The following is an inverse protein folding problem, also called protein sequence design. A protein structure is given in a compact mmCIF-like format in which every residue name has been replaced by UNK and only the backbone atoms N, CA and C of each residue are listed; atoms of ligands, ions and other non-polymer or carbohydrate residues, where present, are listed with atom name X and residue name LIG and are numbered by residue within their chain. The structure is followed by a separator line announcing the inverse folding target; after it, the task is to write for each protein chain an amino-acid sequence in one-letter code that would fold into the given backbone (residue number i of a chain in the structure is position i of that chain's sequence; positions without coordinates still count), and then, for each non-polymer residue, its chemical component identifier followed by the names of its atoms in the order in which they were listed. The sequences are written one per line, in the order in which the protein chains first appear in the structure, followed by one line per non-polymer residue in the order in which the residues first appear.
data_IF_545700312344
#
_entry.id   IF_545700312344
#
_cell.length_a   1.000
_cell.length_b   1.000
_cell.length_c   1.000
_cell.angle_alpha   90.00
_cell.angle_beta   90.00
_cell.angle_gamma   90.00
#
_symmetry.space_group_name_H-M   'P 1'
#
loop_
_entity.id
_entity.type
_entity.pdbx_description
1 polymer ?
#
# COMPACT_ATOMS: atom_id res chain seq x y z
N UNK A 1 23.18 24.34 -28.28
CA UNK A 1 22.17 23.91 -27.56
C UNK A 1 21.20 24.06 -28.45
N UNK A 2 20.30 23.22 -28.19
CA UNK A 2 19.14 23.00 -29.11
C UNK A 2 17.57 23.98 -28.64
N UNK A 3 16.92 24.48 -29.45
CA UNK A 3 16.05 25.57 -28.77
C UNK A 3 15.01 24.77 -28.31
N UNK A 4 14.49 25.58 -26.77
CA UNK A 4 13.49 24.59 -26.67
C UNK A 4 12.22 24.56 -27.64
N UNK A 5 11.39 23.18 -27.18
CA UNK A 5 10.16 23.30 -28.20
C UNK A 5 9.09 24.28 -27.34
N UNK A 6 7.96 24.56 -28.22
CA UNK A 6 6.45 25.20 -27.35
C UNK A 6 5.50 24.00 -27.06
N UNK A 7 5.11 24.34 -26.00
CA UNK A 7 3.47 23.41 -25.50
C UNK A 7 2.88 22.97 -27.23
N UNK A 8 2.62 21.69 -27.57
CA UNK A 8 1.95 21.50 -29.09
C UNK A 8 2.82 21.29 -30.06
N UNK A 9 4.32 21.86 -30.03
CA UNK A 9 5.08 21.35 -31.09
C UNK A 9 5.33 19.77 -31.38
N UNK A 10 5.81 19.43 -32.66
CA UNK A 10 6.00 18.18 -32.77
C UNK A 10 7.51 18.26 -33.81
N UNK A 11 8.41 17.04 -33.39
CA UNK A 11 9.57 16.56 -34.30
C UNK A 11 9.47 15.41 -34.42
N UNK A 12 10.13 15.21 -35.58
CA UNK A 12 10.17 13.62 -36.22
C UNK A 12 11.23 13.22 -35.25
N UNK A 13 11.27 11.40 -34.90
CA UNK A 13 12.34 10.70 -34.49
C UNK A 13 13.04 10.11 -35.51
N UNK A 14 14.19 10.48 -35.80
CA UNK A 14 14.81 9.28 -37.05
C UNK A 14 15.62 8.40 -36.17
N UNK A 15 15.35 7.93 -34.88
CA UNK A 15 16.60 7.24 -34.38
C UNK A 15 15.15 6.25 -33.62
N UNK A 16 16.02 4.85 -33.79
CA UNK A 16 15.06 3.21 -33.35
C UNK A 16 14.88 3.48 -31.65
N UNK A 17 16.24 3.68 -31.10
CA UNK A 17 15.94 4.16 -29.49
C UNK A 17 15.89 5.74 -28.92
N UNK A 18 15.52 6.07 -28.33
CA UNK A 18 15.81 7.63 -27.47
C UNK A 18 15.56 7.38 -26.10
N UNK A 19 16.20 7.59 -24.83
CA UNK A 19 16.28 8.38 -23.80
C UNK A 19 15.89 9.56 -23.59
N UNK A 20 14.33 9.48 -22.73
CA UNK A 20 13.66 10.82 -22.35
C UNK A 20 14.36 10.73 -20.40
N UNK A 21 14.73 12.13 -20.45
CA UNK A 21 15.45 12.49 -18.91
C UNK A 21 15.03 13.59 -18.41
N UNK A 22 14.42 13.58 -17.58
CA UNK A 22 13.58 14.93 -16.64
C UNK A 22 14.65 15.32 -15.96
N UNK A 23 14.86 16.69 -15.85
CA UNK A 23 16.33 17.33 -15.29
C UNK A 23 15.07 18.66 -14.14
N UNK A 24 15.99 18.71 -12.74
CA UNK A 24 15.43 19.59 -11.93
C UNK A 24 16.31 20.23 -10.79
N UNK A 25 16.41 21.07 -10.71
CA UNK A 25 17.19 21.60 -9.37
C UNK A 25 16.96 21.24 -8.13
N UNK A 26 17.71 20.92 -7.63
CA UNK A 26 17.20 20.14 -5.92
C UNK A 26 18.04 21.71 -4.77
N UNK A 27 16.60 22.37 -4.05
CA UNK A 27 17.20 22.90 -2.97
C UNK A 27 16.66 22.48 -1.70
N UNK A 28 16.53 22.94 -0.38
CA UNK A 28 15.65 23.26 0.40
C UNK A 28 14.23 22.82 0.04
N UNK A 29 13.50 21.89 0.47
CA UNK A 29 12.06 22.11 0.54
C UNK A 29 11.05 21.82 -1.27
N UNK A 30 12.39 21.41 -2.22
CA UNK A 30 11.93 20.85 -3.43
C UNK A 30 11.59 19.36 -3.37
N UNK A 31 10.36 19.53 -3.36
CA UNK A 31 9.18 17.95 -3.89
C UNK A 31 9.83 17.43 -4.24
N UNK A 32 10.37 15.79 -4.01
CA UNK A 32 10.61 14.87 -4.79
C UNK A 32 9.61 14.65 -5.89
N UNK A 33 10.60 14.37 -7.03
CA UNK A 33 9.51 14.27 -8.50
C UNK A 33 10.11 12.86 -8.95
N UNK A 34 8.83 12.39 -9.40
CA UNK A 34 8.95 10.63 -9.68
C UNK A 34 8.47 10.68 -11.51
N UNK A 35 9.43 10.40 -12.11
CA UNK A 35 8.99 10.39 -13.70
C UNK A 35 8.41 8.63 -13.65
N UNK A 36 7.55 8.85 -14.81
CA UNK A 36 7.04 7.68 -15.02
C UNK A 36 6.98 7.86 -17.10
N UNK A 37 6.52 6.85 -17.07
CA UNK A 37 6.25 6.31 -18.39
C UNK A 37 4.85 5.35 -18.78
N UNK A 38 4.07 6.27 -19.70
CA UNK A 38 2.55 5.19 -19.67
C UNK A 38 2.69 4.80 -21.66
N UNK A 39 2.82 3.60 -21.78
CA UNK A 39 2.23 2.95 -23.25
C UNK A 39 1.16 2.55 -23.44
N UNK A 40 0.21 3.31 -24.72
CA UNK A 40 -0.78 3.55 -24.38
C UNK A 40 -1.56 2.84 -26.11
N UNK A 41 -2.60 2.01 -26.05
CA UNK A 41 -3.22 1.68 -27.14
C UNK A 41 -3.99 3.17 -28.24
N UNK A 42 -4.05 2.64 -29.28
CA UNK A 42 -5.42 3.91 -30.15
C UNK A 42 -6.06 3.85 -29.86
N UNK A 43 -6.78 3.42 -28.44
CA UNK A 43 -7.97 4.25 -27.64
C UNK A 43 -7.50 5.12 -26.42
N UNK A 44 -6.15 5.85 -26.51
CA UNK A 44 -5.81 6.20 -25.63
C UNK A 44 -5.54 5.61 -24.76
N UNK A 45 -5.71 4.19 -23.92
CA UNK A 45 -5.34 3.91 -22.54
C UNK A 45 -4.48 2.42 -23.03
N UNK A 46 -3.87 2.36 -21.19
CA UNK A 46 -3.24 1.38 -21.29
C UNK A 46 -3.80 0.05 -21.98
N UNK A 47 -3.03 -1.00 -21.55
CA UNK A 47 -3.88 -2.65 -22.27
C UNK A 47 -3.86 -3.06 -20.72
N UNK A 48 -3.07 -3.00 -19.44
CA UNK A 48 -2.93 -3.44 -18.50
C UNK A 48 -2.34 -2.40 -17.55
N UNK A 49 -2.07 -2.58 -16.17
CA UNK A 49 -0.82 -1.82 -15.70
C UNK A 49 0.41 -2.18 -15.95
N UNK A 50 0.72 -3.73 -16.26
CA UNK A 50 2.03 -3.83 -17.13
C UNK A 50 2.90 -2.27 -18.35
N UNK A 51 1.93 -1.57 -18.84
CA UNK A 51 2.08 -0.72 -19.74
C UNK A 51 2.30 0.61 -19.15
N UNK A 52 2.34 0.50 -17.32
CA UNK A 52 3.24 1.24 -17.03
C UNK A 52 4.47 1.83 -16.02
N UNK A 53 5.12 1.91 -16.45
CA UNK A 53 7.01 2.09 -16.17
C UNK A 53 7.10 3.15 -15.36
N UNK A 54 7.77 2.60 -14.14
CA UNK A 54 7.75 4.03 -13.00
C UNK A 54 8.81 3.14 -12.35
N UNK A 55 9.41 3.56 -11.14
CA UNK A 55 10.79 3.35 -10.13
C UNK A 55 10.15 2.29 -9.46
N UNK A 56 9.15 1.70 -9.45
CA UNK A 56 8.54 0.38 -8.99
C UNK A 56 8.66 -0.48 -9.93
N UNK A 57 8.21 -0.26 -10.68
CA UNK A 57 8.52 -1.36 -12.01
C UNK A 57 9.50 -0.85 -13.16
N UNK A 58 10.65 -0.70 -12.53
CA UNK A 58 11.34 -0.37 -14.13
C UNK A 58 11.78 -0.91 -15.11
N UNK A 59 10.43 -1.64 -15.29
CA UNK A 59 10.84 -2.42 -16.63
C UNK A 59 10.06 -2.80 -17.49
N UNK A 60 8.83 -2.31 -18.53
CA UNK A 60 7.93 -2.51 -19.12
C UNK A 60 8.67 -4.32 -19.39
N UNK A 61 7.38 -5.24 -19.59
CA UNK A 61 7.51 -6.33 -20.16
C UNK A 61 8.24 -7.05 -21.14
N UNK A 62 8.09 -6.22 -22.39
CA UNK A 62 8.59 -6.58 -23.29
C UNK A 62 9.88 -5.89 -23.39
N UNK A 63 10.25 -5.44 -22.46
CA UNK A 63 12.15 -4.73 -22.05
C UNK A 63 12.01 -3.29 -22.76
N UNK A 64 11.17 -3.07 -23.80
CA UNK A 64 11.22 -1.72 -24.53
C UNK A 64 11.48 -0.84 -23.98
N UNK A 65 11.45 -0.45 -22.93
CA UNK A 65 10.70 0.61 -22.28
C UNK A 65 11.81 0.29 -20.65
N UNK A 66 12.44 0.85 -20.31
CA UNK A 66 13.50 0.87 -19.15
C UNK A 66 13.88 2.07 -18.38
N UNK A 67 13.20 2.35 -17.17
CA UNK A 67 13.49 3.34 -16.34
C UNK A 67 15.01 3.14 -15.66
N UNK A 68 15.97 3.74 -15.64
CA UNK A 68 17.37 4.26 -15.77
C UNK A 68 17.26 4.88 -13.30
N UNK A 69 16.34 5.04 -13.26
CA UNK A 69 16.40 5.71 -12.10
C UNK A 69 16.80 7.20 -11.72
N UNK A 70 16.86 7.55 -10.48
CA UNK A 70 16.96 8.74 -9.97
C UNK A 70 18.37 9.01 -10.15
N UNK A 71 19.22 9.83 -10.33
CA UNK A 71 20.44 10.52 -10.15
C UNK A 71 20.87 12.11 -9.45
N UNK A 72 21.96 11.96 -9.03
CA UNK A 72 22.17 13.11 -7.71
C UNK A 72 23.43 13.70 -8.24
N UNK A 73 23.32 15.01 -8.48
CA UNK A 73 24.50 15.30 -9.06
C UNK A 73 24.34 17.22 -9.00
N UNK A 74 25.43 17.49 -7.98
CA UNK A 74 25.72 19.03 -7.80
C UNK A 74 24.46 20.03 -7.67
N UNK A 75 23.73 19.40 -7.02
CA UNK A 75 21.89 20.17 -6.38
C UNK A 75 21.41 20.29 -8.24
N UNK A 76 21.51 19.15 -8.63
CA UNK A 76 20.78 18.96 -9.88
C UNK A 76 20.26 17.78 -9.55
N UNK A 77 18.73 17.29 -10.07
CA UNK A 77 18.61 16.13 -10.16
C UNK A 77 18.11 15.32 -11.57
N UNK A 78 17.95 14.55 -11.88
CA UNK A 78 17.69 13.69 -12.95
C UNK A 78 16.96 12.43 -12.94
N UNK A 79 16.09 12.12 -13.45
CA UNK A 79 15.12 10.71 -13.82
C UNK A 79 14.99 10.53 -15.43
N UNK A 80 15.64 9.27 -15.40
CA UNK A 80 15.42 8.90 -17.10
C UNK A 80 14.78 7.49 -17.61
N UNK A 81 14.44 7.23 -18.83
CA UNK A 81 14.06 6.34 -19.10
C UNK A 81 14.61 6.01 -20.61
N UNK A 82 15.13 4.79 -20.93
CA UNK A 82 15.99 4.36 -22.24
C UNK A 82 14.56 3.95 -22.84
N UNK A 83 14.52 4.10 -24.24
CA UNK A 83 12.87 3.71 -24.87
C UNK A 83 13.61 3.28 -26.35
N UNK A 84 13.45 2.09 -26.94
CA UNK A 84 13.57 1.56 -27.61
C UNK A 84 12.06 1.15 -28.70
N UNK A 85 12.66 2.15 -29.49
CA UNK A 85 11.16 2.78 -30.50
C UNK A 85 10.81 1.80 -31.59
N UNK A 86 12.01 1.01 -31.60
CA UNK A 86 11.65 -0.30 -32.70
C UNK A 86 11.20 -1.79 -32.18
N UNK A 87 10.80 -1.80 -30.80
CA UNK A 87 11.00 -3.14 -29.79
C UNK A 87 9.77 -2.62 -29.49
N UNK A 88 8.57 -1.62 -29.77
CA UNK A 88 7.60 -1.24 -28.97
C UNK A 88 6.80 -1.76 -29.92
N UNK A 89 5.67 -2.95 -29.40
CA UNK A 89 4.43 -3.74 -29.51
C UNK A 89 3.85 -2.86 -30.83
N UNK A 90 3.29 -3.46 -32.04
CA UNK A 90 2.29 -2.69 -32.56
C UNK A 90 0.71 -2.10 -32.35
N UNK A 91 0.31 -2.85 -31.16
CA UNK A 91 -1.12 -2.31 -30.71
C UNK A 91 -0.59 -1.38 -29.74
N UNK A 92 0.47 -0.53 -29.72
CA UNK A 92 0.77 0.47 -28.52
C UNK A 92 1.37 1.64 -29.72
N UNK A 93 0.61 2.64 -29.70
CA UNK A 93 0.77 3.87 -31.13
C UNK A 93 1.35 5.01 -29.76
N UNK A 94 1.48 5.24 -28.51
CA UNK A 94 1.95 6.13 -27.80
C UNK A 94 2.35 6.10 -26.78
N UNK A 95 3.71 6.59 -26.47
CA UNK A 95 4.26 6.17 -25.23
C UNK A 95 4.39 7.92 -24.29
N UNK A 96 3.68 8.14 -23.42
CA UNK A 96 3.31 9.64 -22.55
C UNK A 96 4.46 9.42 -21.68
N UNK A 97 5.33 10.61 -21.24
CA UNK A 97 5.96 10.51 -20.68
C UNK A 97 5.46 11.81 -19.06
N UNK A 98 5.48 11.42 -18.11
CA UNK A 98 4.69 12.02 -16.94
C UNK A 98 5.57 12.23 -15.69
N UNK A 99 5.27 12.86 -15.25
CA UNK A 99 5.51 12.85 -13.58
C UNK A 99 4.80 12.98 -12.48
N UNK A 100 4.91 12.59 -11.05
CA UNK A 100 4.34 13.32 -10.05
C UNK A 100 5.39 14.23 -9.18
N UNK A 101 4.95 14.72 -8.33
CA UNK A 101 5.77 15.81 -7.23
C UNK A 101 5.02 15.00 -6.01
N UNK A 102 5.51 14.71 -5.14
CA UNK A 102 5.21 14.26 -3.52
C UNK A 102 5.99 15.05 -2.14
N UNK A 103 5.40 15.82 -1.45
CA UNK A 103 5.97 16.42 -0.55
C UNK A 103 5.69 18.11 -0.94
N UNK A 104 4.59 18.51 -1.87
CA UNK A 104 5.04 20.00 -2.50
C UNK A 104 3.84 19.81 -3.93
N UNK A 105 4.61 20.47 -4.82
CA UNK A 105 3.82 20.86 -5.98
C UNK A 105 4.92 21.50 -6.95
N UNK A 106 4.48 20.94 -8.25
CA UNK A 106 5.82 21.12 -9.69
C UNK A 106 5.77 22.76 -9.46
N UNK A 107 5.02 23.41 -9.44
CA UNK A 107 5.40 25.26 -9.33
C UNK A 107 6.40 25.44 -8.26
N UNK A 108 6.60 24.77 -7.38
CA UNK A 108 8.08 24.53 -6.64
C UNK A 108 9.32 24.21 -7.14
N UNK A 109 9.43 23.55 -8.26
CA UNK A 109 10.09 22.45 -8.60
C UNK A 109 10.98 23.39 -9.78
N UNK A 110 12.10 23.99 -9.78
CA UNK A 110 12.75 24.66 -10.45
C UNK A 110 13.67 24.11 -11.86
N UNK A 111 14.21 24.46 -12.98
CA UNK A 111 14.78 24.20 -13.77
C UNK A 111 14.21 23.06 -14.33
N UNK A 112 13.11 22.68 -14.26
CA UNK A 112 12.30 21.70 -14.94
C UNK A 112 12.45 21.37 -16.91
N UNK A 113 13.14 20.30 -17.07
CA UNK A 113 13.05 20.16 -18.40
C UNK A 113 12.92 18.47 -18.61
N UNK A 114 11.91 18.47 -19.80
CA UNK A 114 12.02 17.32 -20.35
C UNK A 114 13.26 17.32 -21.75
N UNK A 115 13.81 16.86 -21.99
CA UNK A 115 15.01 16.13 -22.79
C UNK A 115 15.07 15.13 -23.59
N UNK A 116 14.80 14.96 -24.73
CA UNK A 116 15.02 13.32 -25.38
C UNK A 116 16.51 13.29 -26.18
N UNK A 117 17.12 11.97 -25.81
CA UNK A 117 18.43 12.33 -26.57
C UNK A 117 18.77 10.89 -27.11
N UNK A 118 19.33 10.63 -28.42
CA UNK A 118 19.37 9.51 -29.03
C UNK A 118 20.64 8.78 -28.88
N UNK A 119 20.33 7.42 -29.38
CA UNK A 119 21.35 6.43 -29.18
C UNK A 119 23.30 7.24 -29.74
N UNK A 120 23.07 8.23 -30.42
CA UNK A 120 24.28 8.65 -30.12
C UNK A 120 24.81 10.41 -29.00
N UNK A 121 23.73 10.01 -28.00
CA UNK A 121 24.27 10.81 -26.90
C UNK A 121 23.03 12.79 -27.16
N UNK A 122 23.16 12.88 -28.40
CA UNK A 122 22.83 13.90 -29.34
C UNK A 122 21.25 14.40 -28.63
N UNK A 123 20.90 15.53 -27.64
CA UNK A 123 19.78 15.76 -27.67
C UNK A 123 19.02 15.99 -29.36
N UNK A 124 17.57 15.49 -29.19
CA UNK A 124 17.13 15.69 -30.19
C UNK A 124 15.52 16.35 -30.14
N UNK A 125 15.40 16.23 -28.69
CA UNK A 125 13.93 17.21 -28.43
C UNK A 125 14.40 18.04 -27.22
N UNK A 126 14.19 18.99 -26.45
CA UNK A 126 14.25 19.89 -25.25
C UNK A 126 12.78 20.39 -25.12
N UNK A 127 12.18 20.53 -24.17
CA UNK A 127 11.15 21.03 -23.73
C UNK A 127 11.00 22.03 -22.02
N UNK A 128 11.15 22.66 -21.70
CA UNK A 128 11.35 23.45 -20.45
C UNK A 128 10.40 23.76 -20.25
N UNK A 129 9.74 23.70 -18.80
CA UNK A 129 8.91 23.20 -18.87
C UNK A 129 8.77 24.77 -17.36
N UNK A 130 7.86 25.50 -17.70
CA UNK A 130 7.84 27.37 -17.18
C UNK A 130 6.45 27.61 -16.62
N UNK A 131 5.29 26.65 -16.79
CA UNK A 131 4.14 27.07 -16.79
C UNK A 131 3.52 26.67 -15.37
N UNK A 132 4.02 25.34 -14.94
CA UNK A 132 3.38 24.57 -13.45
C UNK A 132 3.58 25.85 -12.61
N UNK A 133 2.39 24.96 -11.60
CA UNK A 133 2.00 25.85 -10.53
C UNK A 133 1.52 24.92 -9.53
N UNK A 134 0.23 24.88 -9.52
CA UNK A 134 -0.40 23.53 -8.23
C UNK A 134 -0.21 22.70 -8.48
N UNK A 135 0.09 22.05 -9.77
CA UNK A 135 -0.34 20.55 -9.83
C UNK A 135 0.85 19.91 -9.47
N UNK A 136 0.36 18.38 -8.90
CA UNK A 136 1.35 17.43 -7.98
C UNK A 136 1.24 16.33 -8.99
N UNK A 137 0.63 16.17 -10.12
CA UNK A 137 0.85 15.16 -11.39
C UNK A 137 1.75 15.99 -13.10
N UNK A 138 2.38 16.04 -13.94
CA UNK A 138 2.61 16.58 -14.89
C UNK A 138 2.74 15.40 -16.07
N UNK A 139 1.72 16.02 -17.07
CA UNK A 139 2.38 15.40 -18.56
C UNK A 139 2.93 16.02 -19.26
N UNK A 140 4.81 15.54 -19.81
CA UNK A 140 5.46 16.56 -20.13
C UNK A 140 5.21 16.47 -21.83
N UNK A 141 5.12 15.51 -22.15
CA UNK A 141 5.13 14.87 -23.34
C UNK A 141 4.83 13.22 -24.21
N UNK A 142 4.73 13.01 -25.42
CA UNK A 142 4.22 12.09 -26.06
C UNK A 142 4.96 11.61 -27.03
N UNK A 143 5.37 10.46 -26.91
CA UNK A 143 5.77 10.25 -28.80
C UNK A 143 4.90 9.20 -29.31
N UNK A 144 4.30 9.51 -30.35
CA UNK A 144 3.17 8.49 -31.03
C UNK A 144 3.48 8.59 -32.23
N UNK A 145 3.33 7.52 -32.79
CA UNK A 145 3.52 7.02 -33.93
C UNK A 145 2.25 7.26 -35.62
N UNK A 146 2.72 8.25 -36.03
CA UNK A 146 2.10 8.54 -37.30
C UNK A 146 3.45 9.03 -38.56
N UNK A 147 3.18 8.03 -39.19
CA UNK A 147 4.47 7.44 -40.73
C UNK A 147 5.68 7.71 -39.97
N UNK A 148 6.16 7.12 -38.88
CA UNK A 148 7.21 7.13 -38.20
C UNK A 148 6.92 7.37 -36.46
N UNK A 149 8.16 7.37 -35.65
CA UNK A 149 7.48 8.16 -34.34
C UNK A 149 7.89 9.28 -34.68
N UNK A 150 7.46 10.45 -33.71
CA UNK A 150 7.51 11.48 -33.14
C UNK A 150 7.40 11.91 -31.79
N UNK A 151 7.89 12.99 -31.37
CA UNK A 151 7.21 13.40 -29.78
C UNK A 151 6.84 14.64 -30.30
N UNK A 152 5.77 14.95 -29.43
CA UNK A 152 5.00 16.01 -29.14
C UNK A 152 5.00 16.57 -27.60
N UNK A 153 5.16 17.76 -27.58
CA UNK A 153 5.55 18.58 -26.36
C UNK A 153 4.30 18.83 -25.80
N UNK A 154 4.02 18.48 -24.40
CA UNK A 154 2.26 18.26 -23.85
C UNK A 154 2.31 19.62 -23.21
N UNK A 155 2.89 19.36 -21.86
CA UNK A 155 2.80 20.10 -20.84
C UNK A 155 1.89 20.36 -20.54
N UNK A 156 0.90 19.53 -19.93
CA UNK A 156 -0.26 19.19 -19.30
C UNK A 156 -0.20 18.69 -17.71
N UNK A 157 -0.49 19.78 -16.95
CA UNK A 157 -0.60 19.57 -15.42
C UNK A 157 -2.04 18.96 -14.52
N UNK A 158 -1.95 18.40 -13.76
CA UNK A 158 -3.34 17.79 -13.06
C UNK A 158 -3.09 17.96 -12.01
N UNK A 159 -4.05 18.62 -11.41
CA UNK A 159 -4.69 19.03 -9.92
C UNK A 159 -5.03 17.69 -9.23
N UNK A 160 -5.96 16.67 -9.64
CA UNK A 160 -5.82 15.80 -9.30
C UNK A 160 -4.75 14.64 -8.88
N UNK A 161 -3.22 14.83 -8.91
CA UNK A 161 -2.18 14.45 -9.06
C UNK A 161 -2.11 12.77 -9.54
N UNK A 162 -1.13 11.70 -9.37
CA UNK A 162 -1.11 11.19 -10.59
C UNK A 162 -2.32 10.03 -10.11
N UNK A 163 -3.01 10.02 -9.52
CA UNK A 163 -4.28 9.50 -9.77
C UNK A 163 -5.21 9.72 -10.50
N UNK A 164 -5.24 11.00 -10.85
CA UNK A 164 -6.18 11.83 -11.75
C UNK A 164 -5.85 11.47 -13.46
N UNK A 165 -3.96 11.73 -13.31
CA UNK A 165 -3.18 11.26 -14.69
C UNK A 165 -3.66 9.12 -14.60
N UNK A 166 -3.75 8.69 -13.92
CA UNK A 166 -3.28 7.26 -14.37
C UNK A 166 -4.66 6.43 -14.60
N UNK A 167 -5.96 7.57 -13.94
CA UNK A 167 -7.16 7.08 -14.17
C UNK A 167 -7.39 7.61 -15.80
N UNK A 168 -6.94 8.65 -16.20
CA UNK A 168 -7.35 9.73 -17.52
C UNK A 168 -6.62 8.29 -18.19
N UNK A 169 -5.50 7.53 -18.27
CA UNK A 169 -5.37 6.62 -19.31
C UNK A 169 -5.61 5.13 -18.99
N UNK A 170 -6.52 5.03 -18.17
CA UNK A 170 -7.53 4.27 -18.17
C UNK A 170 -6.63 2.60 -17.05
N UNK A 171 -5.51 3.22 -16.00
CA UNK A 171 -4.76 2.04 -15.10
C UNK A 171 -6.02 2.18 -14.29
N UNK A 172 -6.46 1.25 -13.58
CA UNK A 172 -7.09 0.95 -12.84
C UNK A 172 -6.23 1.27 -11.18
N UNK A 173 -6.33 2.65 -11.08
CA UNK A 173 -5.96 2.76 -9.75
C UNK A 173 -7.26 2.50 -8.70
N UNK A 174 -7.01 1.44 -7.86
CA UNK A 174 -7.78 1.60 -7.00
C UNK A 174 -7.27 2.12 -5.88
N UNK A 175 -8.25 3.25 -5.54
CA UNK A 175 -8.05 3.74 -4.26
C UNK A 175 -9.25 4.42 -4.13
N UNK A 176 -9.15 4.35 -2.43
CA UNK A 176 -10.97 5.00 -1.41
C UNK A 176 -10.50 6.22 -1.86
N UNK A 177 -11.85 6.57 -2.17
CA UNK A 177 -11.85 8.24 -2.62
C UNK A 177 -11.23 9.33 -1.92
N UNK A 178 -11.31 10.10 -2.15
CA UNK A 178 -10.59 11.51 -2.28
C UNK A 178 -11.90 12.60 -2.09
N UNK A 179 -11.84 13.43 -1.35
CA UNK A 179 -13.29 14.00 -1.87
C UNK A 179 -13.37 15.12 -2.54
N UNK A 180 -14.21 15.29 -3.62
CA UNK A 180 -14.33 16.57 -4.27
C UNK A 180 -15.11 17.58 -3.44
N UNK A 181 -14.66 18.64 -3.60
CA UNK A 181 -14.90 19.78 -2.93
C UNK A 181 -16.33 19.97 -3.63
N UNK A 182 -17.46 19.70 -3.20
CA UNK A 182 -18.95 19.35 -3.18
C UNK A 182 -19.33 20.83 -2.08
N UNK A 183 -19.81 22.16 -2.93
CA UNK A 183 -20.43 23.39 -2.84
C UNK A 183 -21.94 22.97 -1.30
N UNK A 184 -21.32 23.58 -0.67
CA UNK A 184 -22.33 22.90 0.60
C UNK A 184 -23.57 22.76 -0.02
N UNK A 185 -24.26 21.57 0.02
CA UNK A 185 -25.77 21.49 -0.37
C UNK A 185 -26.11 20.74 1.60
N UNK A 186 -26.71 21.58 1.70
CA UNK A 186 -27.22 21.11 3.53
C UNK A 186 -27.09 19.65 3.72
N UNK A 187 -27.00 19.40 4.65
CA UNK A 187 -26.34 17.86 5.48
C UNK A 187 -27.67 17.47 5.86
N UNK A 188 -28.05 16.56 5.77
CA UNK A 188 -28.84 15.57 6.23
C UNK A 188 -28.06 15.07 7.40
N UNK A 189 -28.51 15.36 8.66
CA UNK A 189 -27.53 14.68 9.39
C UNK A 189 -26.98 13.34 9.48
N UNK A 190 -26.17 12.76 9.11
CA UNK A 190 -25.57 11.56 9.22
C UNK A 190 -25.59 11.44 10.82
N UNK A 191 -26.65 10.35 11.23
CA UNK A 191 -26.21 9.55 12.35
C UNK A 191 -25.77 8.89 13.16
N UNK A 192 -25.15 9.87 14.08
CA UNK A 192 -23.87 9.69 14.59
C UNK A 192 -23.72 8.34 15.05
N UNK A 193 -22.13 7.76 14.59
CA UNK A 193 -21.28 6.54 14.38
C UNK A 193 -21.73 6.14 15.96
N UNK A 194 -22.10 4.99 16.24
CA UNK A 194 -22.24 4.89 17.39
C UNK A 194 -20.85 4.23 17.81
N UNK A 195 -20.39 4.65 19.09
CA UNK A 195 -18.92 4.10 19.74
C UNK A 195 -19.43 3.02 20.58
N UNK A 196 -18.71 1.91 20.02
CA UNK A 196 -19.31 0.93 21.48
C UNK A 196 -18.36 1.09 22.93
N UNK A 197 -19.20 0.66 24.29
CA UNK A 197 -19.07 0.96 25.43
C UNK A 197 -17.85 -0.44 25.46
N UNK A 198 -16.82 -0.43 25.51
CA UNK A 198 -16.04 -1.78 25.72
C UNK A 198 -15.36 -2.18 27.29
N UNK A 199 -15.86 -3.06 27.98
CA UNK A 199 -15.13 -3.31 29.11
C UNK A 199 -13.65 -3.01 29.29
N UNK A 200 -13.61 -2.84 30.48
CA UNK A 200 -11.76 -2.51 30.99
C UNK A 200 -11.30 -1.45 30.71
N UNK A 201 -11.93 -0.35 29.60
CA UNK A 201 -11.27 0.65 28.79
C UNK A 201 -10.96 2.00 30.23
N UNK A 202 -11.78 1.66 31.34
CA UNK A 202 -11.37 2.54 32.91
C UNK A 202 -10.07 2.00 33.25
N UNK A 203 -9.72 0.76 33.18
CA UNK A 203 -7.90 0.49 33.83
C UNK A 203 -6.82 1.17 33.28
N UNK A 204 -7.26 1.74 31.69
CA UNK A 204 -6.40 1.95 30.93
C UNK A 204 -5.99 3.28 31.49
N UNK A 205 -4.72 3.57 31.43
CA UNK A 205 -4.44 5.17 31.12
C UNK A 205 -5.03 6.12 31.07
N UNK A 206 -5.08 7.39 31.89
CA UNK A 206 -5.90 8.53 30.93
C UNK A 206 -5.45 8.87 29.59
N UNK A 207 -4.37 8.97 29.23
CA UNK A 207 -4.05 9.44 27.93
C UNK A 207 -4.34 8.14 26.84
N UNK A 208 -3.64 6.67 27.17
CA UNK A 208 -4.58 5.72 26.43
C UNK A 208 -5.50 5.72 26.45
N UNK A 209 -6.94 5.96 27.12
CA UNK A 209 -8.03 5.75 27.03
C UNK A 209 -8.51 6.65 26.35
N UNK A 210 -7.80 8.22 25.98
CA UNK A 210 -8.01 9.59 24.78
C UNK A 210 -8.11 8.97 23.69
N UNK A 211 -6.28 8.13 23.68
CA UNK A 211 -6.30 8.07 21.98
C UNK A 211 -6.94 6.74 22.05
N UNK A 212 -7.25 5.61 22.71
CA UNK A 212 -8.33 4.68 22.05
C UNK A 212 -9.72 5.29 21.84
N UNK A 213 -10.38 5.81 22.89
CA UNK A 213 -11.83 6.51 22.21
C UNK A 213 -12.01 6.98 21.09
N UNK A 214 -10.65 7.97 20.74
CA UNK A 214 -10.79 8.95 19.39
C UNK A 214 -10.40 8.02 18.41
N UNK A 215 -9.73 6.77 18.34
CA UNK A 215 -9.48 6.18 17.58
C UNK A 215 -11.18 5.12 16.94
N UNK A 216 -11.26 4.74 18.53
CA UNK A 216 -12.80 3.50 18.06
C UNK A 216 -13.83 4.28 17.31
N UNK A 217 -13.48 5.89 18.00
CA UNK A 217 -14.71 7.15 16.49
C UNK A 217 -14.18 6.68 15.62
N UNK A 218 -12.84 6.85 14.96
CA UNK A 218 -12.75 7.08 13.68
C UNK A 218 -13.11 5.41 13.26
N UNK A 219 -12.84 4.45 13.81
CA UNK A 219 -13.03 3.07 13.26
C UNK A 219 -14.75 2.95 13.04
N UNK A 220 -15.59 3.99 14.01
CA UNK A 220 -16.80 4.13 14.10
C UNK A 220 -17.54 4.61 12.59
N UNK A 221 -16.53 5.50 12.16
CA UNK A 221 -16.79 6.03 11.17
C UNK A 221 -16.67 5.87 9.58
N UNK A 222 -15.22 4.53 9.76
CA UNK A 222 -15.25 3.94 9.05
C UNK A 222 -16.06 3.37 8.77
N UNK A 223 -16.81 2.39 9.47
CA UNK A 223 -17.35 1.30 9.16
C UNK A 223 -18.85 1.73 8.91
N UNK A 224 -19.28 3.25 9.21
CA UNK A 224 -20.80 3.76 8.74
C UNK A 224 -20.72 4.18 7.63
N UNK A 225 -19.26 4.68 7.09
CA UNK A 225 -19.08 4.91 5.04
C UNK A 225 -19.39 3.55 4.79
N UNK A 226 -19.02 2.68 4.93
CA UNK A 226 -19.31 1.39 4.15
C UNK A 226 -20.24 0.62 4.85
N UNK A 227 -21.08 0.86 4.69
CA UNK A 227 -22.90 0.74 5.83
C UNK A 227 -22.73 -0.20 6.57
N UNK A 228 -21.86 -0.72 7.68
CA UNK A 228 -21.25 -1.68 8.13
C UNK A 228 -21.16 -0.99 10.17
N UNK A 229 -22.46 -0.34 10.21
CA UNK A 229 -22.99 0.25 11.92
C UNK A 229 -23.13 -0.76 12.20
N UNK A 230 -22.75 -1.38 13.11
CA UNK A 230 -22.94 -2.17 14.69
C UNK A 230 -22.64 -3.43 14.13
N UNK A 231 -21.48 -3.70 13.06
CA UNK A 231 -21.25 -5.14 12.69
C UNK A 231 -20.41 -5.33 14.15
N UNK A 232 -20.48 -6.58 14.67
CA UNK A 232 -19.62 -7.51 15.63
C UNK A 232 -18.94 -8.79 15.09
N UNK A 233 -17.25 -8.63 15.77
CA UNK A 233 -17.05 -9.38 14.60
C UNK A 233 -15.72 -10.01 15.62
N UNK A 234 -15.27 -11.08 16.16
CA UNK A 234 -14.21 -11.85 16.92
C UNK A 234 -12.91 -10.83 15.68
N UNK A 235 -12.01 -10.41 16.38
CA UNK A 235 -11.00 -10.03 15.67
C UNK A 235 -9.52 -10.70 16.21
N UNK A 236 -8.62 -11.90 15.65
CA UNK A 236 -7.53 -11.82 15.71
C UNK A 236 -6.04 -10.70 15.33
N UNK A 237 -5.41 -11.11 15.69
CA UNK A 237 -4.01 -9.96 15.14
C UNK A 237 -2.90 -11.31 14.84
N UNK A 238 -2.49 -11.20 14.10
CA UNK A 238 -1.34 -11.80 13.72
C UNK A 238 -0.28 -11.23 13.46
N UNK A 239 1.17 -11.16 13.95
CA UNK A 239 2.04 -10.40 14.02
C UNK A 239 3.63 -10.93 13.34
N UNK A 240 4.03 -11.01 12.77
CA UNK A 240 5.48 -11.27 12.19
C UNK A 240 6.54 -11.42 13.15
N UNK A 241 7.34 -12.06 13.37
CA UNK A 241 8.61 -11.98 14.55
C UNK A 241 9.92 -11.98 13.99
N UNK A 242 9.69 -12.56 12.68
CA UNK A 242 10.91 -12.68 11.46
C UNK A 242 12.27 -11.69 11.95
N UNK A 243 13.05 -12.10 11.69
CA UNK A 243 14.50 -10.82 11.90
C UNK A 243 14.28 -9.67 11.31
N UNK A 244 13.88 -9.88 10.02
CA UNK A 244 13.52 -8.56 9.21
C UNK A 244 13.03 -7.33 9.90
N UNK A 245 11.96 -7.85 10.44
CA UNK A 245 10.98 -7.32 11.37
C UNK A 245 11.81 -6.33 12.67
N UNK A 246 12.76 -6.62 13.31
CA UNK A 246 13.95 -6.45 14.39
C UNK A 246 13.25 -4.95 14.51
N UNK A 247 13.91 -4.19 13.39
CA UNK A 247 13.80 -2.75 13.37
C UNK A 247 12.56 -2.26 14.16
N UNK A 248 11.53 -2.41 13.36
CA UNK A 248 10.73 -2.01 13.52
C UNK A 248 9.70 -2.37 15.09
N UNK A 249 10.05 -3.65 15.74
CA UNK A 249 9.61 -3.86 17.08
C UNK A 249 10.49 -2.59 18.26
N UNK A 250 11.98 -2.75 17.64
CA UNK A 250 13.13 -2.08 18.64
C UNK A 250 12.30 -0.18 18.55
N UNK A 251 11.88 0.18 17.49
CA UNK A 251 11.22 1.61 17.26
C UNK A 251 9.92 1.99 18.17
N UNK A 252 9.52 0.47 18.09
CA UNK A 252 7.91 1.01 19.24
C UNK A 252 6.94 0.83 17.66
N UNK A 253 7.04 0.90 16.60
CA UNK A 253 6.55 0.93 15.48
C UNK A 253 5.30 -0.49 15.61
N UNK A 254 5.76 -1.75 15.95
CA UNK A 254 4.34 -2.58 16.14
C UNK A 254 3.98 -2.58 17.48
N UNK A 255 3.99 -1.55 18.50
CA UNK A 255 3.79 -1.91 19.69
C UNK A 255 2.58 -0.60 19.31
N UNK A 256 2.45 -0.05 18.62
CA UNK A 256 2.00 1.11 18.36
C UNK A 256 0.67 0.66 17.30
N UNK A 257 0.88 -0.03 16.47
CA UNK A 257 0.35 -0.96 15.31
C UNK A 257 -1.07 -1.67 16.04
N UNK A 258 -0.35 -2.67 17.19
CA UNK A 258 -1.28 -3.55 18.13
C UNK A 258 -2.32 -2.12 18.82
N UNK A 259 -1.77 -0.98 19.19
CA UNK A 259 -2.20 0.07 20.33
C UNK A 259 -3.67 0.70 19.16
N UNK A 260 -3.38 1.03 17.39
CA UNK A 260 -3.86 1.08 16.87
C UNK A 260 -5.23 -0.33 16.54
N UNK A 261 -4.86 -1.51 16.38
CA UNK A 261 -5.28 -2.51 16.02
C UNK A 261 -6.49 -2.72 17.82
N UNK A 262 -5.89 -2.58 18.92
CA UNK A 262 -6.94 -2.74 19.92
C UNK A 262 -8.22 -1.88 19.87
N UNK A 263 -8.16 -0.96 19.15
CA UNK A 263 -9.29 -0.03 18.77
C UNK A 263 -9.95 -0.26 17.94
N UNK A 264 -9.87 -1.07 16.76
CA UNK A 264 -10.81 -1.93 15.79
C UNK A 264 -11.10 -2.99 16.79
N UNK A 265 -10.31 -4.17 17.62
CA UNK A 265 -11.11 -4.74 18.00
C UNK A 265 -12.02 -4.54 19.34
N UNK A 266 -11.82 -3.56 20.35
CA UNK A 266 -12.61 -2.42 21.19
C UNK A 266 -13.88 -2.04 19.91
N UNK A 267 -13.87 -1.56 18.85
CA UNK A 267 -15.32 -1.25 18.10
C UNK A 267 -15.74 -2.37 17.70
N UNK A 268 -15.60 -3.28 17.43
CA UNK A 268 -16.15 -4.73 16.53
C UNK A 268 -16.16 -5.97 17.55
N UNK A 269 -15.91 -5.39 18.49
CA UNK A 269 -15.67 -6.67 19.59
C UNK A 269 -17.02 -7.28 19.69
N UNK A 270 -16.42 -8.63 20.42
CA UNK A 270 -17.71 -9.50 20.23
C UNK A 270 -18.16 -10.02 22.07
N UNK A 271 -16.42 -9.78 22.18
CA UNK A 271 -16.79 -10.65 23.65
C UNK A 271 -15.33 -10.03 25.12
N UNK A 272 -14.72 -9.09 24.35
CA UNK A 272 -13.57 -8.24 24.92
C UNK A 272 -12.41 -8.68 25.02
N UNK A 273 -11.88 -9.40 23.96
CA UNK A 273 -11.16 -10.21 23.98
C UNK A 273 -10.42 -9.97 22.73
N UNK A 274 -8.86 -9.62 22.29
CA UNK A 274 -8.42 -10.17 21.11
C UNK A 274 -7.27 -11.09 20.58
N UNK A 275 -7.79 -12.21 20.16
CA UNK A 275 -6.97 -13.42 19.88
C UNK A 275 -5.38 -12.75 19.29
N UNK A 276 -4.48 -13.50 19.83
CA UNK A 276 -3.10 -12.89 19.08
C UNK A 276 -2.13 -14.23 18.99
N UNK A 277 -1.53 -14.00 17.74
CA UNK A 277 -0.64 -15.13 17.21
C UNK A 277 0.49 -14.22 17.15
N UNK A 278 1.90 -15.23 16.63
CA UNK A 278 2.96 -14.34 16.15
C UNK A 278 3.30 -15.29 15.27
N UNK A 279 4.28 -15.34 14.49
CA UNK A 279 4.91 -16.31 13.79
C UNK A 279 6.44 -16.14 12.97
N UNK A 280 7.56 -16.87 13.01
CA UNK A 280 8.64 -17.16 12.50
C UNK A 280 8.98 -17.96 11.74
N UNK A 281 10.30 -19.11 11.95
CA UNK A 281 10.03 -20.44 11.75
C UNK A 281 9.07 -20.92 12.18
N UNK A 282 8.27 -21.00 13.60
CA UNK A 282 7.33 -21.72 13.95
C UNK A 282 6.14 -20.47 14.37
N UNK A 283 4.97 -21.07 14.64
CA UNK A 283 3.95 -20.08 14.83
C UNK A 283 3.68 -20.49 16.93
N UNK A 284 2.85 -19.46 17.16
CA UNK A 284 2.73 -19.51 18.86
C UNK A 284 1.52 -18.74 18.90
N UNK A 285 0.56 -19.25 19.72
CA UNK A 285 -0.53 -18.41 20.57
C UNK A 285 0.12 -17.19 21.42
N UNK A 286 -0.44 -16.11 21.12
CA UNK A 286 -0.04 -15.21 22.44
C UNK A 286 -1.67 -15.13 23.53
N UNK A 287 -0.93 -14.84 24.58
CA UNK A 287 -2.11 -14.56 25.77
C UNK A 287 -3.20 -13.26 25.07
N UNK A 288 -4.23 -13.89 24.79
CA UNK A 288 -5.44 -12.77 24.55
C UNK A 288 -5.24 -11.20 24.94
N UNK A 289 -5.62 -10.59 23.91
CA UNK A 289 -5.41 -9.21 24.59
C UNK A 289 -6.81 -8.42 25.01
N UNK A 290 -6.87 -8.58 26.16
CA UNK A 290 -7.86 -7.82 26.69
C UNK A 290 -7.54 -5.83 26.95
N UNK A 291 -8.58 -5.23 26.78
CA UNK A 291 -8.58 -3.95 26.65
C UNK A 291 -7.76 -3.19 27.87
N UNK A 292 -8.46 -4.18 28.78
CA UNK A 292 -7.57 -3.79 30.34
C UNK A 292 -6.34 -3.82 30.19
N UNK A 293 -6.07 -4.79 30.08
CA UNK A 293 -4.47 -5.01 30.12
C UNK A 293 -3.48 -5.01 28.83
N UNK A 294 -4.10 -3.97 28.00
CA UNK A 294 -3.12 -3.06 26.94
C UNK A 294 -1.62 -2.72 26.94
N UNK A 295 -1.65 -2.04 28.36
CA UNK A 295 -0.26 -1.60 28.72
C UNK A 295 1.07 -2.61 28.82
N UNK A 296 0.13 -3.74 29.84
CA UNK A 296 0.98 -4.98 30.41
C UNK A 296 1.36 -5.71 28.92
N UNK A 297 -0.06 -5.95 28.65
CA UNK A 297 0.22 -7.00 27.41
C UNK A 297 1.02 -6.32 26.29
N UNK A 298 0.75 -5.00 26.26
CA UNK A 298 2.34 -4.62 24.91
C UNK A 298 3.60 -4.56 25.56
N UNK A 299 3.61 -4.35 26.99
CA UNK A 299 5.18 -4.51 27.57
C UNK A 299 5.78 -6.27 27.53
N UNK A 300 4.83 -7.06 27.72
CA UNK A 300 4.85 -8.66 27.58
C UNK A 300 5.30 -9.11 26.55
N UNK A 301 4.41 -8.88 25.02
CA UNK A 301 4.11 -9.86 23.98
C UNK A 301 4.86 -9.48 23.11
N UNK A 302 4.73 -8.26 23.02
CA UNK A 302 5.50 -6.78 21.12
C UNK A 302 6.49 -6.51 21.81
N UNK A 303 7.51 -7.19 21.86
CA UNK A 303 9.06 -7.40 21.95
C UNK A 303 10.22 -8.06 21.17
N UNK A 304 10.67 -7.86 20.15
CA UNK A 304 12.02 -8.85 19.59
C UNK A 304 13.03 -8.96 20.60
N UNK A 305 13.25 -10.25 20.47
CA UNK A 305 13.97 -10.64 21.54
C UNK A 305 15.34 -10.22 21.29
N UNK A 306 16.08 -9.59 22.57
CA UNK A 306 17.39 -9.49 22.66
C UNK A 306 18.31 -10.62 21.93
N UNK A 307 18.74 -9.97 20.73
CA UNK A 307 19.90 -10.36 20.37
C UNK A 307 20.62 -10.84 21.10
N UNK A 308 21.80 -11.61 20.80
CA UNK A 308 22.95 -11.69 22.00
C UNK A 308 24.38 -11.21 21.69
N UNK A 309 24.93 -10.33 22.08
CA UNK A 309 26.20 -10.15 21.93
C UNK A 309 26.92 -11.62 22.32
N UNK A 310 27.96 -12.20 22.04
CA UNK A 310 28.58 -12.92 22.09
C UNK A 310 29.09 -12.88 23.23
N UNK A 311 28.49 -14.29 24.33
CA UNK A 311 29.15 -14.36 25.57
C UNK A 311 28.28 -14.43 26.84
N UNK A 312 26.72 -14.05 26.99
CA UNK A 312 26.12 -14.20 27.81
C UNK A 312 24.87 -15.39 27.66
N UNK A 313 25.11 -15.82 28.54
CA UNK A 313 24.00 -17.27 28.94
C UNK A 313 22.87 -16.33 29.92
N UNK A 314 22.06 -16.23 29.34
CA UNK A 314 20.51 -16.05 30.45
C UNK A 314 19.48 -17.10 30.63
N UNK A 315 19.13 -16.88 32.05
CA UNK A 315 18.01 -18.05 32.59
C UNK A 315 17.07 -17.85 31.82
N UNK A 316 16.29 -19.12 31.50
CA UNK A 316 14.77 -19.01 31.21
C UNK A 316 13.69 -17.78 32.01
N UNK A 317 13.03 -17.13 31.50
CA UNK A 317 12.18 -16.65 32.09
C UNK A 317 10.82 -17.65 32.66
N UNK A 318 11.16 -17.22 34.28
CA UNK A 318 9.64 -17.86 35.36
C UNK A 318 8.38 -17.63 34.75
N UNK A 319 7.98 -16.46 34.20
CA UNK A 319 6.64 -15.43 33.66
C UNK A 319 6.07 -16.43 33.25
N UNK A 320 6.01 -17.51 32.37
CA UNK A 320 5.16 -18.41 31.22
C UNK A 320 5.16 -17.49 30.31
N UNK A 321 6.05 -16.69 29.57
CA UNK A 321 6.16 -15.20 28.81
C UNK A 321 6.82 -16.16 27.36
N UNK A 322 6.17 -16.65 26.53
CA UNK A 322 6.71 -16.93 24.79
C UNK A 322 8.31 -16.40 24.57
N UNK A 323 9.51 -17.56 24.68
CA UNK A 323 10.70 -17.17 24.59
C UNK A 323 11.00 -16.67 22.68
N UNK A 324 11.01 -16.13 22.35
CA UNK A 324 10.94 -15.33 20.90
C UNK A 324 12.31 -16.03 20.18
N UNK A 325 13.26 -16.92 20.97
CA UNK A 325 14.14 -17.41 20.64
C UNK A 325 13.21 -18.81 19.90
N UNK A 326 12.30 -19.67 20.50
CA UNK A 326 11.62 -20.80 20.23
C UNK A 326 11.27 -20.60 18.57
N UNK A 327 10.73 -19.60 18.84
CA UNK A 327 10.04 -19.18 17.01
C UNK A 327 10.54 -19.29 16.03
N UNK A 328 12.09 -19.05 15.92
CA UNK A 328 12.70 -18.99 14.91
C UNK A 328 12.92 -17.56 14.58
N UNK A 329 13.89 -17.54 12.87
CA UNK A 329 14.20 -16.54 12.28
C UNK A 329 13.46 -16.41 10.67
N UNK A 330 12.73 -17.45 10.31
CA UNK A 330 12.84 -17.33 9.04
C UNK A 330 11.25 -17.27 8.72
N UNK A 331 10.70 -17.35 7.43
CA UNK A 331 9.14 -16.61 7.41
C UNK A 331 8.18 -17.64 6.84
N UNK A 332 7.22 -18.25 7.59
CA UNK A 332 6.31 -19.53 7.39
C UNK A 332 4.88 -19.36 7.70
N UNK A 333 4.01 -18.03 7.11
CA UNK A 333 3.33 -17.44 7.55
C UNK A 333 2.34 -18.91 6.89
N UNK A 334 2.25 -19.75 6.22
CA UNK A 334 1.04 -20.84 6.21
C UNK A 334 0.87 -21.52 7.03
N UNK A 335 2.01 -21.94 8.22
CA UNK A 335 1.77 -22.28 9.17
C UNK A 335 0.35 -21.81 10.43
N UNK A 336 1.21 -20.69 10.65
CA UNK A 336 0.00 -20.05 11.20
C UNK A 336 -1.15 -19.23 10.97
N UNK A 337 -1.50 -19.11 9.56
CA UNK A 337 -2.47 -19.46 9.07
C UNK A 337 -3.47 -20.79 9.32
N UNK A 338 -2.55 -21.87 8.76
CA UNK A 338 -3.58 -22.91 9.70
C UNK A 338 -4.15 -23.04 10.76
N UNK A 339 -2.86 -22.98 11.78
CA UNK A 339 -3.43 -22.91 13.28
C UNK A 339 -4.44 -22.25 13.67
N UNK A 340 -4.97 -20.55 13.19
CA UNK A 340 -6.12 -19.70 13.01
C UNK A 340 -7.21 -20.71 12.30
N UNK A 341 -6.90 -20.90 11.56
CA UNK A 341 -8.38 -21.50 10.46
C UNK A 341 -8.34 -22.41 11.57
N UNK A 342 -7.77 -23.83 11.87
CA UNK A 342 -7.97 -24.51 13.36
C UNK A 342 -8.93 -23.87 14.43
N UNK A 343 -8.19 -23.13 15.26
CA UNK A 343 -8.27 -22.15 15.87
C UNK A 343 -9.86 -21.84 16.01
N UNK A 344 -10.24 -20.89 14.63
CA UNK A 344 -11.28 -20.86 14.21
C UNK A 344 -12.64 -21.94 14.57
N UNK A 345 -12.42 -22.79 13.44
CA UNK A 345 -12.99 -24.04 13.51
C UNK A 345 -13.39 -25.06 14.61
N UNK A 346 -12.39 -24.72 15.55
CA UNK A 346 -12.27 -25.45 17.04
C UNK A 346 -13.27 -25.14 18.30
N UNK A 347 -13.47 -23.38 17.66
CA UNK A 347 -14.00 -22.15 18.83
C UNK A 347 -15.37 -21.59 17.53
N UNK A 348 -16.39 -22.30 17.39
CA UNK A 348 -17.04 -21.47 16.39
C UNK A 348 -17.81 -20.23 17.24
N UNK A 349 -18.14 -19.39 16.51
CA UNK A 349 -18.57 -18.03 17.10
C UNK A 349 -19.86 -17.47 15.84
N UNK A 350 -21.14 -17.17 16.73
CA UNK A 350 -21.92 -16.66 15.73
C UNK A 350 -21.57 -15.36 14.21
N UNK A 351 -20.91 -14.32 15.34
CA UNK A 351 -20.19 -13.06 14.89
C UNK A 351 -18.91 -13.75 13.66
N UNK A 352 -18.74 -13.72 12.73
CA UNK A 352 -17.59 -13.28 11.36
C UNK A 352 -16.38 -12.92 12.49
N UNK A 353 -15.31 -13.75 11.73
CA UNK A 353 -14.39 -13.60 11.91
C UNK A 353 -13.10 -12.69 11.45
N UNK A 354 -12.60 -11.53 11.63
CA UNK A 354 -11.80 -10.77 11.00
C UNK A 354 -10.16 -10.80 11.40
N UNK A 355 -9.59 -11.34 10.66
CA UNK A 355 -7.88 -11.50 11.04
C UNK A 355 -6.95 -10.29 10.54
N UNK A 356 -6.12 -10.21 11.24
CA UNK A 356 -5.59 -8.93 10.72
C UNK A 356 -3.71 -9.24 10.79
N UNK A 357 -3.38 -9.64 9.96
CA UNK A 357 -2.39 -10.34 9.27
C UNK A 357 -1.27 -8.87 9.14
N UNK A 358 -0.31 -8.63 9.87
CA UNK A 358 1.09 -7.74 9.77
C UNK A 358 2.50 -8.81 9.31
N UNK A 359 3.19 -8.15 8.07
CA UNK A 359 4.35 -8.93 7.98
C UNK A 359 4.86 -7.64 7.71
N UNK A 360 6.15 -7.49 7.09
CA UNK A 360 7.02 -6.90 6.42
C UNK A 360 7.58 -7.52 4.98
N UNK A 361 6.92 -8.25 4.44
CA UNK A 361 7.45 -9.13 3.42
C UNK A 361 8.37 -10.50 3.79
N UNK A 362 8.75 -10.67 2.22
CA UNK A 362 9.57 -12.23 2.04
C UNK A 362 8.55 -13.33 2.12
N UNK A 363 7.37 -13.28 1.46
CA UNK A 363 6.62 -14.46 0.97
C UNK A 363 6.60 -15.11 0.03
N UNK A 364 7.68 -16.13 0.58
CA UNK A 364 8.18 -17.41 -0.85
C UNK A 364 7.46 -18.54 -0.71
N UNK A 365 6.13 -19.23 0.35
CA UNK A 365 6.12 -20.13 0.14
C UNK A 365 4.58 -20.43 -0.70
N UNK A 366 4.47 -19.32 -1.72
CA UNK A 366 3.01 -18.74 -2.54
C UNK A 366 2.39 -20.11 -2.46
N UNK A 367 2.87 -21.21 -3.09
CA UNK A 367 1.31 -22.33 -3.40
C UNK A 367 0.83 -23.06 -1.90
N UNK A 368 1.35 -22.72 -0.85
CA UNK A 368 1.08 -23.54 0.29
C UNK A 368 0.11 -22.33 0.76
N UNK A 369 0.89 -20.92 1.09
CA UNK A 369 -0.12 -20.07 1.66
C UNK A 369 -1.65 -19.61 0.60
N UNK A 370 -1.01 -19.57 -0.90
CA UNK A 370 -2.61 -19.79 -1.81
C UNK A 370 -3.70 -21.25 -1.28
N UNK A 371 -3.01 -22.46 -1.22
CA UNK A 371 -4.05 -23.63 -0.42
C UNK A 371 -4.06 -23.00 0.77
N UNK A 372 -3.39 -22.64 1.41
CA UNK A 372 -4.62 -22.39 2.95
C UNK A 372 -5.88 -21.38 2.76
N UNK A 373 -5.33 -20.43 2.10
CA UNK A 373 -6.20 -19.03 2.49
C UNK A 373 -7.68 -19.43 0.89
N UNK A 374 -7.40 -20.45 -0.12
CA UNK A 374 -8.15 -20.93 -1.02
C UNK A 374 -9.59 -22.19 0.29
N UNK A 375 -9.15 -22.90 0.75
CA UNK A 375 -9.25 -23.98 1.93
C UNK A 375 -10.45 -22.58 2.65
N UNK A 376 -9.77 -21.49 3.03
CA UNK A 376 -11.05 -20.49 3.75
C UNK A 376 -12.01 -19.70 3.83
N UNK A 377 -11.92 -19.87 1.92
CA UNK A 377 -13.18 -19.38 1.20
C UNK A 377 -14.39 -19.74 1.77
N UNK A 378 -14.23 -20.81 2.40
CA UNK A 378 -16.36 -21.02 2.89
C UNK A 378 -16.19 -21.00 4.46
N UNK A 379 -14.94 -20.61 4.95
CA UNK A 379 -15.09 -20.43 6.50
C UNK A 379 -15.62 -19.13 6.96
N UNK A 380 -16.39 -18.75 8.12
CA UNK A 380 -16.46 -17.14 8.81
C UNK A 380 -15.14 -16.18 9.11
N UNK A 381 -14.15 -16.60 8.08
CA UNK A 381 -12.99 -16.45 8.22
C UNK A 381 -12.32 -14.73 6.96
N UNK A 382 -12.36 -13.67 7.42
CA UNK A 382 -11.74 -12.16 6.55
C UNK A 382 -10.48 -12.45 6.99
N UNK A 383 -9.47 -12.35 5.77
CA UNK A 383 -7.86 -11.96 6.09
C UNK A 383 -7.47 -11.11 5.76
N UNK A 384 -7.24 -9.78 6.35
CA UNK A 384 -6.45 -8.71 5.75
C UNK A 384 -4.96 -8.45 6.21
N UNK A 385 -4.38 -8.55 5.20
CA UNK A 385 -2.95 -8.56 4.94
C UNK A 385 -2.72 -7.13 4.89
N UNK A 386 -1.44 -7.09 6.14
CA UNK A 386 -1.22 -5.27 5.78
C UNK A 386 0.80 -5.84 5.98
N UNK A 387 0.74 -5.39 4.54
CA UNK A 387 2.19 -4.96 4.12
C UNK A 387 3.28 -4.06 5.41
N UNK A 388 4.09 -3.99 5.81
CA UNK A 388 5.11 -3.07 6.58
C UNK A 388 6.21 -2.95 5.50
N UNK A 389 6.48 -1.94 4.90
CA UNK A 389 7.75 -1.28 4.22
C UNK A 389 7.23 -1.77 2.50
N UNK A 390 8.60 -2.35 1.70
CA UNK A 390 8.27 -1.92 0.52
C UNK A 390 8.86 -3.70 0.37
N UNK A 391 8.83 -4.53 0.49
CA UNK A 391 9.55 -5.86 0.35
C UNK A 391 8.54 -6.86 -0.66
N UNK A 392 8.72 -7.47 -1.35
CA UNK A 392 7.71 -8.79 -2.16
C UNK A 392 6.73 -9.40 -1.45
N UNK A 393 6.16 -9.23 -1.21
CA UNK A 393 4.43 -9.79 -0.68
C UNK A 393 3.71 -11.36 -1.58
N UNK A 394 4.39 -11.24 -2.42
CA UNK A 394 4.46 -12.80 -3.13
C UNK A 394 2.90 -12.91 -3.90
N UNK A 395 2.09 -14.14 -3.20
CA UNK A 395 1.19 -13.97 -3.70
C UNK A 395 0.23 -12.78 -3.12
N UNK A 396 0.11 -12.57 -2.31
CA UNK A 396 -0.53 -11.21 -1.13
C UNK A 396 -0.50 -9.72 -2.02
N UNK A 397 0.19 -10.11 -3.02
CA UNK A 397 -0.33 -8.75 -4.03
C UNK A 397 -1.36 -8.98 -4.71
N UNK A 398 -1.29 -10.17 -5.67
CA UNK A 398 -2.16 -11.34 -6.48
C UNK A 398 -3.46 -11.79 -6.43
N UNK A 399 -3.73 -11.66 -4.74
CA UNK A 399 -5.17 -12.16 -3.85
C UNK A 399 -6.11 -12.13 -4.81
N UNK A 400 -6.54 -10.44 -5.15
CA UNK A 400 -7.70 -9.81 -5.73
C UNK A 400 -8.10 -10.32 -7.80
N UNK A 401 -7.00 -10.72 -7.63
CA UNK A 401 -6.68 -11.44 -9.18
C UNK A 401 -6.56 -13.26 -9.52
N UNK A 402 -6.99 -13.66 -8.35
CA UNK A 402 -7.29 -15.10 -7.70
C UNK A 402 -8.79 -15.63 -8.55
N UNK A 403 -8.64 -16.31 -9.33
CA UNK A 403 -9.87 -16.46 -10.21
C UNK A 403 -10.75 -18.29 -9.56
N UNK A 404 -11.85 -18.15 -9.55
CA UNK A 404 -12.16 -19.24 -9.24
C UNK A 404 -12.35 -19.67 -7.17
N UNK A 405 -12.96 -18.49 -6.97
CA UNK A 405 -13.46 -18.26 -5.32
C UNK A 405 -14.48 -17.90 -5.27
N UNK A 406 -15.17 -18.63 -4.63
CA UNK A 406 -17.14 -17.90 -4.59
C UNK A 406 -17.46 -16.71 -3.80
N UNK A 407 -16.01 -16.55 -3.26
CA UNK A 407 -16.77 -14.94 -2.25
C UNK A 407 -14.97 -14.60 -2.18
N UNK A 408 -14.97 -13.28 -2.25
CA UNK A 408 -13.03 -12.75 -2.12
C UNK A 408 -13.49 -12.44 -0.15
N UNK A 409 -12.38 -13.42 0.35
CA UNK A 409 -12.70 -13.20 2.18
C UNK A 409 -10.97 -13.24 2.01
N UNK A 410 -10.20 -12.16 1.20
CA UNK A 410 -8.92 -11.42 1.13
C UNK A 410 -8.99 -10.51 1.34
N UNK A 411 -8.24 -9.14 2.09
CA UNK A 411 -7.78 -8.23 1.22
C UNK A 411 -6.59 -7.74 1.87
N UNK A 412 -5.92 -7.24 0.71
CA UNK A 412 -4.41 -6.66 0.73
C UNK A 412 -3.95 -5.20 0.55
N UNK A 413 -3.40 -4.51 1.59
CA UNK A 413 -2.52 -3.76 1.15
C UNK A 413 -1.29 -3.21 1.89
N UNK A 414 -0.28 -2.16 1.34
CA UNK A 414 0.91 -2.57 1.78
C UNK A 414 0.93 -0.95 2.29
N UNK A 415 2.20 -0.16 3.16
CA UNK A 415 2.31 1.11 3.70
C UNK A 415 3.87 0.93 3.66
N UNK A 416 4.38 1.83 3.22
CA UNK A 416 5.89 2.12 2.69
C UNK A 416 6.33 2.83 4.74
N UNK A 417 5.60 3.20 5.77
CA UNK A 417 5.97 3.39 6.89
C UNK A 417 4.51 4.09 7.52
N UNK A 418 4.08 2.61 8.38
CA UNK A 418 2.77 2.48 8.79
C UNK A 418 2.65 3.73 10.29
N UNK A 419 3.83 4.35 10.55
CA UNK A 419 4.05 5.23 11.37
C UNK A 419 3.28 6.52 10.88
N UNK A 420 3.35 6.68 10.07
CA UNK A 420 3.10 8.09 9.11
C UNK A 420 1.97 7.86 8.45
N UNK A 421 1.24 6.88 8.71
CA UNK A 421 -0.35 6.78 8.12
C UNK A 421 -1.39 7.59 9.11
N UNK A 422 -1.85 8.30 9.01
CA UNK A 422 -3.28 8.89 9.73
C UNK A 422 -4.10 7.64 10.24
N UNK A 423 -4.58 7.25 11.11
CA UNK A 423 -5.43 6.60 12.22
C UNK A 423 -6.75 6.24 11.49
N UNK A 424 -7.41 7.61 10.61
CA UNK A 424 -8.21 7.74 9.92
C UNK A 424 -8.47 6.86 8.54
N UNK A 425 -6.98 7.13 7.93
CA UNK A 425 -6.78 6.29 6.51
C UNK A 425 -6.33 5.20 6.61
N UNK A 426 -5.72 4.86 7.88
CA UNK A 426 -5.25 3.13 8.07
C UNK A 426 -6.71 2.67 8.54
N UNK A 427 -7.83 2.73 9.14
CA UNK A 427 -8.84 2.16 9.07
C UNK A 427 -9.73 2.08 7.61
N UNK A 428 -10.08 3.13 7.55
CA UNK A 428 -10.39 2.91 6.29
C UNK A 428 -9.55 1.65 5.04
N UNK A 429 -8.99 1.77 5.22
CA UNK A 429 -7.69 0.79 4.45
C UNK A 429 -8.30 -1.11 5.12
N UNK A 430 -7.82 -0.84 6.42
CA UNK A 430 -8.59 -2.12 7.18
C UNK A 430 -9.65 -2.57 7.07
N UNK A 431 -10.16 -1.65 7.18
CA UNK A 431 -12.01 -2.41 6.47
C UNK A 431 -12.25 -1.73 5.31
N UNK A 432 -11.97 -1.82 4.42
CA UNK A 432 -11.86 -1.59 2.81
C UNK A 432 -13.04 -2.81 2.45
N UNK A 433 -12.43 -3.73 2.78
CA UNK A 433 -13.59 -4.96 2.28
C UNK A 433 -14.35 -5.58 3.08
N UNK A 434 -14.01 -6.12 4.24
CA UNK A 434 -14.56 -6.83 5.33
C UNK A 434 -16.61 -6.31 5.11
N UNK A 435 -16.73 -5.46 5.58
CA UNK A 435 -17.83 -4.84 5.32
C UNK A 435 -19.01 -5.70 3.68
N UNK A 436 -17.96 -5.37 2.79
CA UNK A 436 -18.80 -5.54 1.59
C UNK A 436 -18.93 -7.38 1.70
N UNK A 437 -17.54 -8.51 2.27
CA UNK A 437 -17.78 -9.57 2.50
C UNK A 437 -19.04 -9.97 3.19
N UNK A 438 -19.02 -9.51 4.60
CA UNK A 438 -20.04 -9.91 5.29
C UNK A 438 -20.99 -9.85 4.37
N UNK A 439 -21.49 -9.14 3.78
CA UNK A 439 -23.11 -9.02 2.79
C UNK A 439 -22.78 -10.53 2.00
N UNK A 440 -21.94 -10.51 1.38
CA UNK A 440 -21.97 -11.73 -0.02
C UNK A 440 -21.55 -12.97 0.81
N UNK A 441 -20.47 -13.33 2.08
CA UNK A 441 -20.84 -14.30 2.81
C UNK A 441 -21.76 -15.15 2.98
N UNK A 442 -23.32 -14.24 4.14
CA UNK A 442 -24.42 -14.30 4.34
C UNK A 442 -25.11 -14.61 2.84
N UNK A 443 -24.64 -14.07 1.65
CA UNK A 443 -25.89 -14.65 0.47
C UNK A 443 -25.43 -16.02 0.30
N UNK A 444 -24.39 -16.46 0.56
CA UNK A 444 -23.43 -17.82 0.33
C UNK A 444 -23.84 -18.85 1.34
N UNK A 445 -24.38 -18.41 2.74
CA UNK A 445 -24.32 -19.35 4.09
C UNK A 445 -23.16 -19.55 4.70
N UNK A 446 -22.05 -18.98 4.24
CA UNK A 446 -21.21 -19.24 5.35
C UNK A 446 -20.94 -17.98 6.41
N UNK A 447 -21.81 -17.31 6.46
CA UNK A 447 -22.52 -16.45 7.85
C UNK A 447 -23.92 -16.68 7.94
N UNK A 448 -24.23 -16.80 9.27
CA UNK A 448 -25.62 -17.06 10.04
C UNK A 448 -26.18 -15.79 9.64
#
# INVERSE_FOLDING_TARGET
MQESMHKGTNIALEADSVRAVLTWTVDVGTPDVDASCLLLTPAGKVRSDDDFVFYNQPRHASGAIVHGGKQNGAGVRHDQFAIELGAIEADIDRIVVAASADGGTFGQVRGLVLQLVDGSDSVVARFDITDARSESAFVFGEIYRRNGWKFRAVGQGYDSGLHGLATDFGISVDESPTPVPTQPRAARPVQAASVSNTAGEEALPVDMRKRLSLRKQQVAVSLAKKGATGVVARVILILDASGSMTSLYLKGTVADVVERMAAVAAQLDDDGAMQAYTFATNCARLPDLHIADLPDWLANNVRVGAMKFPGRKLKADPSGRLDMRSIGIGNEEQKVIAEVRRFVADNPTPAPTLVLFFSDGGVYRNREIETELRGAVQEPIFWQFVGLGKSGFGILEKFDTLTDRAVDNVGFFAVADIAKVPDAELYDLLLSEFPSWIGAARGLGILA
#
